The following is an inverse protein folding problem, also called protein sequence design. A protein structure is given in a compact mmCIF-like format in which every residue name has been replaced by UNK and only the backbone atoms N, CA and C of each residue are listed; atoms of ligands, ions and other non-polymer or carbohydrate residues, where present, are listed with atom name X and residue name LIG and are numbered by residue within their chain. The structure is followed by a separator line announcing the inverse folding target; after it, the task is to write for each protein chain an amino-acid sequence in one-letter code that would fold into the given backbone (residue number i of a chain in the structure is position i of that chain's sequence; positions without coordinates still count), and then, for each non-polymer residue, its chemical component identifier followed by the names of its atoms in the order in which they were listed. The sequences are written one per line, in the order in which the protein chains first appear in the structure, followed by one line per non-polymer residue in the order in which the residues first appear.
data_IF_580498618394
#
_entry.id   IF_580498618394
#
_cell.length_a   1.000
_cell.length_b   1.000
_cell.length_c   1.000
_cell.angle_alpha   90.00
_cell.angle_beta   90.00
_cell.angle_gamma   90.00
#
_symmetry.space_group_name_H-M   'P 1'
#
loop_
_entity.id
_entity.type
_entity.pdbx_description
1 polymer ?
#
# COMPACT_ATOMS: atom_id res chain seq x y z
N UNK A 1 -44.65 -44.54 23.17
CA UNK A 1 -44.61 -42.42 23.49
C UNK A 1 -43.28 -41.81 23.22
N UNK A 2 -42.39 -42.93 22.87
CA UNK A 2 -40.96 -42.21 22.55
C UNK A 2 -40.65 -41.82 21.33
N UNK A 3 -40.88 -42.30 20.23
CA UNK A 3 -40.50 -42.28 18.98
C UNK A 3 -40.58 -40.66 18.28
N UNK A 4 -41.86 -40.17 18.50
CA UNK A 4 -42.02 -38.45 18.42
C UNK A 4 -42.17 -37.51 19.09
N UNK A 5 -41.19 -37.53 20.30
CA UNK A 5 -40.56 -36.63 20.63
C UNK A 5 -38.82 -36.57 20.49
N UNK A 6 -38.28 -37.85 20.28
CA UNK A 6 -36.71 -37.68 19.35
C UNK A 6 -36.98 -37.26 17.96
N UNK A 7 -37.90 -37.30 17.25
CA UNK A 7 -38.33 -36.75 15.93
C UNK A 7 -38.38 -35.33 16.08
N UNK A 8 -38.89 -35.05 17.03
CA UNK A 8 -39.15 -33.21 17.24
C UNK A 8 -37.99 -32.77 17.76
N UNK A 9 -37.00 -33.50 18.44
CA UNK A 9 -35.47 -32.98 19.05
C UNK A 9 -34.79 -33.26 17.55
N UNK A 10 -34.78 -33.91 16.84
CA UNK A 10 -33.85 -34.12 15.51
C UNK A 10 -34.28 -33.07 14.48
N UNK A 11 -35.60 -32.65 14.60
CA UNK A 11 -36.10 -31.46 13.91
C UNK A 11 -35.87 -29.73 14.44
N UNK A 12 -35.89 -30.09 15.65
CA UNK A 12 -35.15 -28.48 16.33
C UNK A 12 -34.05 -28.60 15.85
N UNK A 13 -33.41 -29.44 16.27
CA UNK A 13 -31.71 -29.31 15.98
C UNK A 13 -31.08 -28.82 14.63
N UNK A 14 -32.04 -29.76 13.73
CA UNK A 14 -31.87 -29.21 12.21
C UNK A 14 -32.09 -27.96 12.00
N UNK A 15 -33.16 -27.45 12.26
CA UNK A 15 -33.39 -25.89 12.55
C UNK A 15 -32.69 -24.93 12.67
N UNK A 16 -31.88 -25.29 14.09
CA UNK A 16 -30.73 -24.35 14.72
C UNK A 16 -29.55 -24.45 13.68
N UNK A 17 -29.01 -25.68 13.38
CA UNK A 17 -27.82 -25.68 11.92
C UNK A 17 -27.99 -24.65 11.09
N UNK A 18 -29.29 -25.20 10.66
CA UNK A 18 -29.68 -24.82 9.02
C UNK A 18 -29.40 -22.85 9.59
N UNK A 19 -30.18 -22.74 10.51
CA UNK A 19 -29.68 -20.84 11.52
C UNK A 19 -28.60 -20.46 11.04
N UNK A 20 -27.60 -21.61 11.81
CA UNK A 20 -26.10 -20.63 11.80
C UNK A 20 -25.49 -21.07 10.61
N UNK A 21 -25.98 -22.10 9.73
CA UNK A 21 -25.43 -22.24 8.53
C UNK A 21 -26.30 -20.64 8.00
N UNK A 22 -27.28 -20.46 7.78
CA UNK A 22 -27.88 -19.03 7.12
C UNK A 22 -26.98 -17.91 7.60
N UNK A 23 -26.63 -17.86 9.04
CA UNK A 23 -26.17 -17.06 9.81
C UNK A 23 -24.42 -16.78 9.33
N UNK A 24 -24.26 -18.51 8.93
CA UNK A 24 -22.57 -17.56 8.03
C UNK A 24 -22.34 -17.22 7.23
N UNK A 25 -23.49 -17.61 6.57
CA UNK A 25 -23.62 -17.13 5.08
C UNK A 25 -23.60 -15.69 5.10
N UNK A 26 -24.23 -15.20 5.48
CA UNK A 26 -24.60 -14.21 6.03
C UNK A 26 -23.22 -13.16 5.82
N UNK A 27 -22.84 -13.57 7.65
CA UNK A 27 -21.43 -12.91 7.58
C UNK A 27 -20.47 -12.70 6.51
N UNK A 28 -20.49 -13.97 5.79
CA UNK A 28 -19.39 -14.65 4.98
C UNK A 28 -19.39 -13.49 3.42
N UNK A 29 -20.77 -13.45 3.04
CA UNK A 29 -21.55 -12.35 2.31
C UNK A 29 -21.07 -10.60 2.35
N UNK A 30 -21.23 -10.63 3.68
CA UNK A 30 -21.17 -9.11 4.65
C UNK A 30 -19.88 -8.63 4.58
N UNK A 31 -18.64 -9.81 4.80
CA UNK A 31 -17.49 -9.30 5.46
C UNK A 31 -17.03 -9.64 3.76
N UNK A 32 -17.11 -10.64 2.12
CA UNK A 32 -16.32 -10.32 1.25
C UNK A 32 -17.30 -8.40 0.36
N UNK A 33 -18.57 -8.32 0.46
CA UNK A 33 -18.99 -6.93 0.27
C UNK A 33 -18.01 -5.78 1.09
N UNK A 34 -17.92 -6.24 2.25
CA UNK A 34 -17.13 -4.84 2.67
C UNK A 34 -15.70 -4.80 2.62
N UNK A 35 -15.11 -5.76 2.23
CA UNK A 35 -13.90 -5.69 1.14
C UNK A 35 -13.90 -5.04 -0.15
N UNK A 36 -15.17 -5.34 -0.60
CA UNK A 36 -15.12 -4.62 -2.38
C UNK A 36 -15.26 -3.53 -1.79
N UNK A 37 -16.07 -2.86 -1.32
CA UNK A 37 -16.38 -1.47 -1.04
C UNK A 37 -14.94 -0.84 -0.21
N UNK A 38 -14.15 -1.14 0.18
CA UNK A 38 -12.82 -0.58 0.65
C UNK A 38 -11.95 -0.60 -0.31
N UNK A 39 -11.79 -1.48 -1.34
CA UNK A 39 -10.99 -0.99 -2.66
C UNK A 39 -11.39 -0.02 -4.07
N UNK A 40 -10.90 1.52 -3.41
CA UNK A 40 -11.49 1.98 -4.43
C UNK A 40 -11.11 2.03 -5.80
N UNK A 41 -11.60 2.29 -6.67
CA UNK A 41 -11.32 1.93 -8.46
C UNK A 41 -9.94 2.56 -8.59
N UNK A 42 -9.13 2.28 -9.62
CA UNK A 42 -7.53 2.06 -9.60
C UNK A 42 -8.13 3.74 -10.47
N UNK A 43 -7.71 4.97 -10.12
CA UNK A 43 -7.98 6.17 -10.83
C UNK A 43 -6.56 6.55 -11.77
N UNK A 44 -7.17 6.72 -13.14
CA UNK A 44 -5.59 7.29 -13.30
C UNK A 44 -6.02 9.21 -13.63
N UNK A 45 -4.05 9.18 -13.09
CA UNK A 45 -4.28 10.63 -12.61
C UNK A 45 -2.14 10.73 -13.68
N UNK A 46 -2.56 11.76 -14.08
CA UNK A 46 -1.01 12.05 -14.72
C UNK A 46 -0.24 12.74 -14.35
N UNK A 47 -0.12 13.13 -12.46
CA UNK A 47 0.92 12.90 -11.71
C UNK A 47 1.42 11.81 -11.27
N UNK A 48 0.07 10.56 -10.76
CA UNK A 48 0.65 9.35 -10.36
C UNK A 48 1.48 8.73 -11.55
N UNK A 49 1.22 8.86 -12.88
CA UNK A 49 1.68 7.94 -13.80
C UNK A 49 2.93 9.02 -14.23
N UNK A 50 3.36 10.38 -14.05
CA UNK A 50 4.56 10.86 -14.27
C UNK A 50 5.53 10.04 -13.02
N UNK A 51 5.61 10.16 -11.89
CA UNK A 51 6.22 9.79 -10.25
C UNK A 51 6.19 8.28 -10.85
N UNK A 52 5.46 7.28 -11.56
CA UNK A 52 5.67 5.98 -11.45
C UNK A 52 7.11 6.10 -12.55
N UNK A 53 6.78 6.89 -13.39
CA UNK A 53 8.13 6.70 -14.71
C UNK A 53 9.28 7.06 -13.58
N UNK A 54 9.53 8.28 -12.88
CA UNK A 54 10.51 8.65 -12.28
C UNK A 54 11.24 7.42 -11.38
N UNK A 55 10.19 7.39 -11.02
CA UNK A 55 10.90 5.99 -9.92
C UNK A 55 11.37 4.23 -10.57
N UNK A 56 10.68 4.05 -11.40
CA UNK A 56 10.90 3.23 -12.98
C UNK A 56 12.34 3.58 -13.05
N UNK A 57 12.27 4.30 -13.76
CA UNK A 57 13.66 4.90 -14.48
C UNK A 57 14.73 5.19 -13.45
N UNK A 58 14.75 5.46 -12.45
CA UNK A 58 15.71 5.61 -11.35
C UNK A 58 15.65 4.65 -10.96
N UNK A 59 15.51 3.37 -10.21
CA UNK A 59 15.43 2.48 -9.77
C UNK A 59 16.49 1.66 -11.19
N UNK A 60 15.69 1.65 -12.77
CA UNK A 60 16.45 1.02 -13.99
C UNK A 60 17.44 0.92 -14.08
N UNK A 61 18.00 2.56 -14.22
CA UNK A 61 19.48 3.00 -14.17
C UNK A 61 20.55 2.43 -13.23
N UNK A 62 20.06 2.44 -12.18
CA UNK A 62 21.02 1.15 -11.06
C UNK A 62 21.90 0.21 -11.85
N UNK A 63 23.19 0.58 -11.76
CA UNK A 63 24.02 -0.53 -12.41
C UNK A 63 24.71 -1.38 -11.52
N UNK A 64 24.60 -1.01 -10.36
CA UNK A 64 25.15 -1.76 -9.14
C UNK A 64 24.33 -2.43 -8.08
N UNK A 65 24.99 -3.42 -7.65
CA UNK A 65 23.37 -4.29 -6.66
C UNK A 65 22.90 -3.07 -5.55
N UNK A 66 21.82 -3.16 -5.63
CA UNK A 66 21.11 -2.73 -4.20
C UNK A 66 22.28 -3.34 -2.89
N UNK A 67 22.47 -2.81 -1.72
CA UNK A 67 23.03 -3.35 -0.52
C UNK A 67 22.41 -2.99 0.71
N UNK A 68 22.68 -3.53 1.82
CA UNK A 68 22.17 -3.75 3.01
C UNK A 68 20.29 -3.77 2.96
N UNK A 69 19.42 -3.58 3.34
CA UNK A 69 18.12 -3.15 3.52
C UNK A 69 17.20 -3.57 2.42
N UNK A 70 17.88 -2.89 0.64
CA UNK A 70 17.15 -3.20 -0.35
C UNK A 70 18.22 -4.26 -1.02
N UNK A 71 19.02 -4.83 -0.35
CA UNK A 71 19.57 -6.14 -1.38
C UNK A 71 18.18 -7.28 -2.00
N UNK A 72 17.56 -7.07 -1.20
CA UNK A 72 16.06 -7.93 -1.74
C UNK A 72 15.79 -7.74 -3.60
N UNK A 73 15.90 -6.26 -3.40
CA UNK A 73 15.86 -5.80 -5.14
C UNK A 73 16.56 -6.01 -6.08
N UNK A 74 17.78 -6.69 -5.87
CA UNK A 74 18.30 -7.34 -6.98
C UNK A 74 17.80 -8.77 -7.80
N UNK A 75 17.01 -8.90 -6.72
CA UNK A 75 16.16 -10.32 -7.32
C UNK A 75 14.60 -10.27 -7.22
N UNK A 76 14.04 -9.32 -6.97
CA UNK A 76 12.82 -8.91 -6.88
C UNK A 76 12.58 -7.55 -7.75
N UNK A 77 13.51 -6.38 -8.22
CA UNK A 77 13.36 -5.11 -8.61
C UNK A 77 12.36 -5.46 -9.90
N UNK A 78 12.26 -6.40 -10.72
CA UNK A 78 11.78 -6.52 -11.78
C UNK A 78 10.21 -7.04 -11.64
N UNK A 79 10.21 -7.95 -10.96
CA UNK A 79 8.49 -8.19 -10.17
C UNK A 79 7.87 -6.81 -9.30
N UNK A 80 8.56 -6.30 -8.17
CA UNK A 80 8.04 -5.37 -7.43
C UNK A 80 8.20 -3.99 -8.07
N UNK A 81 8.56 -3.18 -8.94
CA UNK A 81 8.37 -2.02 -9.88
C UNK A 81 7.26 -2.52 -10.72
N UNK A 82 7.41 -3.38 -12.00
CA UNK A 82 6.83 -3.39 -12.53
C UNK A 82 5.18 -4.07 -12.90
N UNK A 83 5.08 -4.80 -11.91
CA UNK A 83 3.77 -5.05 -11.04
C UNK A 83 3.19 -4.30 -10.48
N UNK A 84 3.81 -2.63 -9.73
CA UNK A 84 3.05 -1.93 -8.77
C UNK A 84 1.93 -0.91 -9.58
N UNK A 85 0.65 -1.44 -9.89
CA UNK A 85 -0.35 -0.57 -10.24
C UNK A 85 -0.13 0.52 -8.84
N UNK A 86 -0.13 1.77 -9.77
CA UNK A 86 0.05 2.70 -9.14
C UNK A 86 -1.47 4.14 -9.54
N UNK A 87 -2.48 4.23 -8.74
CA UNK A 87 -3.77 4.88 -8.88
C UNK A 87 -3.55 6.02 -8.09
N UNK A 88 -4.61 6.70 -8.20
CA UNK A 88 -4.76 7.84 -7.52
C UNK A 88 -6.03 7.56 -6.80
N UNK A 89 -5.89 7.87 -5.59
CA UNK A 89 -6.97 7.56 -4.48
C UNK A 89 -7.27 8.96 -3.37
N UNK A 90 -8.04 9.00 -2.28
CA UNK A 90 -8.37 9.57 -1.73
C UNK A 90 -7.74 9.92 -0.42
N UNK A 91 -6.77 8.46 -0.62
CA UNK A 91 -5.99 8.91 0.91
C UNK A 91 -4.40 7.81 0.10
N UNK A 92 -3.19 8.04 0.94
CA UNK A 92 -2.09 7.44 0.11
C UNK A 92 -1.74 5.89 1.21
N UNK A 93 -1.79 4.95 0.49
CA UNK A 93 -1.58 3.46 0.84
C UNK A 93 -1.27 2.22 -0.24
N UNK A 94 -0.78 1.53 0.39
CA UNK A 94 -0.43 -0.05 -0.16
C UNK A 94 -1.47 -1.08 0.27
N UNK A 95 -2.10 -1.63 -1.45
CA UNK A 95 -2.93 -2.96 -0.90
C UNK A 95 -2.24 -4.11 -1.40
N UNK A 96 -1.91 -5.24 -0.65
CA UNK A 96 -1.02 -6.06 -1.08
C UNK A 96 0.39 -6.56 -1.88
N UNK A 97 0.80 -5.44 -1.42
CA UNK A 97 1.99 -5.26 -1.42
C UNK A 97 2.49 -4.76 -3.40
N UNK A 98 1.10 -4.56 -3.88
CA UNK A 98 0.83 -4.95 -5.45
C UNK A 98 0.32 -2.96 -6.17
N UNK A 99 -0.41 -3.27 -5.01
CA UNK A 99 -1.17 -1.33 -5.54
C UNK A 99 -0.85 -0.34 -4.27
N UNK A 100 -0.45 0.19 -5.15
CA UNK A 100 -0.24 1.77 -4.37
C UNK A 100 -1.23 2.78 -4.99
N UNK A 101 -1.80 3.62 -3.76
CA UNK A 101 -2.78 4.45 -4.20
C UNK A 101 -1.98 5.92 -3.65
N UNK A 102 -2.21 6.91 -4.37
CA UNK A 102 -1.32 7.89 -4.08
C UNK A 102 -2.83 9.57 -4.28
N UNK A 103 -2.73 9.79 -2.85
CA UNK A 103 -3.77 10.96 -2.88
C UNK A 103 -2.51 12.31 -3.28
N UNK A 104 -2.98 13.33 -4.88
CA UNK A 104 -1.64 13.45 -5.26
C UNK A 104 -2.58 14.79 -5.13
N UNK A 105 -3.67 15.20 -4.81
CA UNK A 105 -4.33 16.57 -4.72
C UNK A 105 -4.62 17.13 -3.19
N UNK A 106 -4.54 18.10 -3.13
CA UNK A 106 -5.17 19.35 -1.89
C UNK A 106 -6.59 18.99 -1.94
N UNK A 107 -7.63 19.96 -0.89
CA UNK A 107 -8.68 20.16 -0.80
C UNK A 107 -9.25 21.20 -1.76
N UNK A 108 -8.44 22.00 -2.90
CA UNK A 108 -8.70 22.88 -3.60
C UNK A 108 -8.49 22.35 -5.02
N UNK A 109 -7.92 21.01 -5.28
CA UNK A 109 -8.15 20.27 -6.30
C UNK A 109 -6.48 20.37 -7.10
N UNK A 110 -5.69 20.88 -6.27
CA UNK A 110 -4.28 21.59 -6.38
C UNK A 110 -3.30 20.40 -6.15
N UNK A 111 -2.35 20.12 -7.04
CA UNK A 111 -1.12 19.17 -6.53
C UNK A 111 -0.32 19.43 -5.90
N UNK A 112 0.06 18.49 -4.70
CA UNK A 112 1.10 18.92 -3.92
C UNK A 112 2.25 18.85 -4.11
N UNK A 113 3.10 19.15 -3.44
CA UNK A 113 4.42 19.74 -3.84
C UNK A 113 5.52 18.32 -4.12
N UNK A 114 6.06 18.36 -5.55
CA UNK A 114 6.82 17.17 -5.75
C UNK A 114 7.36 16.10 -4.72
N UNK A 115 8.15 16.91 -4.26
CA UNK A 115 9.39 16.15 -3.31
C UNK A 115 8.13 15.51 -2.11
N UNK A 116 6.82 16.48 -1.59
CA UNK A 116 6.05 15.81 -1.14
C UNK A 116 5.49 14.77 -1.94
N UNK A 117 4.79 14.55 -2.89
CA UNK A 117 4.56 13.23 -3.10
C UNK A 117 5.72 12.26 -3.81
N UNK A 118 7.10 12.36 -3.78
CA UNK A 118 8.17 11.39 -3.73
C UNK A 118 8.09 11.06 -2.80
N UNK A 119 7.98 11.92 -1.32
CA UNK A 119 7.96 11.19 -0.37
C UNK A 119 7.51 10.42 0.59
N UNK A 120 6.01 10.48 0.00
CA UNK A 120 4.86 9.77 0.42
C UNK A 120 4.69 8.22 -0.50
N UNK A 121 5.71 9.09 -2.04
CA UNK A 121 5.79 7.68 -3.16
C UNK A 121 6.63 6.39 -2.37
N UNK A 122 7.96 7.48 -1.63
CA UNK A 122 8.56 6.10 -1.13
C UNK A 122 8.34 5.35 0.13
N UNK A 123 8.11 5.79 0.80
CA UNK A 123 6.98 5.53 1.93
C UNK A 123 5.57 4.50 1.51
N UNK A 124 5.24 4.71 0.24
CA UNK A 124 4.21 3.53 0.17
C UNK A 124 5.29 2.31 -0.75
N UNK A 125 6.10 2.72 -1.64
CA UNK A 125 6.98 1.88 -2.49
C UNK A 125 7.69 0.61 -1.13
N UNK A 126 8.08 1.41 0.19
CA UNK A 126 8.27 0.51 1.31
C UNK A 126 7.43 -0.17 1.54
N UNK A 127 6.74 -0.09 1.99
CA UNK A 127 5.44 -1.43 2.44
C UNK A 127 5.80 -2.24 0.82
N UNK A 128 5.52 -1.85 -0.10
CA UNK A 128 5.64 -3.02 -1.15
C UNK A 128 6.58 -3.77 -0.68
N UNK A 129 7.97 -3.25 -0.55
CA UNK A 129 8.70 -3.99 -0.49
C UNK A 129 9.18 -4.84 1.02
N UNK A 130 8.71 -4.38 1.98
CA UNK A 130 8.83 -4.64 3.28
C UNK A 130 7.89 -6.20 3.41
N UNK A 131 8.29 -7.31 3.93
CA UNK A 131 7.82 -8.60 3.82
C UNK A 131 6.61 -8.18 5.44
N UNK A 132 7.39 -7.53 6.30
CA UNK A 132 6.68 -7.35 7.42
C UNK A 132 5.10 -6.34 7.27
N UNK A 133 4.47 -6.08 8.49
CA UNK A 133 3.16 -5.35 8.31
C UNK A 133 3.62 -4.02 9.35
N UNK A 134 2.97 -2.69 8.98
CA UNK A 134 3.29 -1.61 9.93
C UNK A 134 4.70 -1.26 9.27
N UNK A 135 5.26 0.01 10.22
CA UNK A 135 5.56 0.03 10.67
C UNK A 135 7.03 -0.58 11.23
N UNK A 136 7.64 -1.60 10.75
CA UNK A 136 8.44 -2.12 11.72
C UNK A 136 9.74 -1.55 11.86
N UNK A 137 10.70 -1.86 12.70
CA UNK A 137 12.13 -1.49 12.31
C UNK A 137 12.53 -1.95 10.69
N UNK A 138 12.32 -2.76 10.65
CA UNK A 138 12.59 -3.38 9.17
C UNK A 138 11.93 -2.59 7.81
N UNK A 139 10.82 -2.43 8.23
CA UNK A 139 10.09 -0.98 7.41
C UNK A 139 10.87 0.49 7.10
N UNK A 140 11.58 0.37 8.43
CA UNK A 140 11.98 1.69 9.13
C UNK A 140 13.84 1.92 8.10
N UNK A 141 13.58 0.81 8.03
CA UNK A 141 15.78 0.96 7.94
C UNK A 141 15.05 0.84 5.69
N UNK A 142 14.21 0.07 5.56
CA UNK A 142 14.01 -0.14 4.32
C UNK A 142 13.32 1.50 3.43
N UNK A 143 12.61 1.78 4.42
CA UNK A 143 12.17 3.46 4.41
C UNK A 143 13.13 4.35 3.88
N UNK A 144 14.26 4.52 5.37
CA UNK A 144 15.47 5.04 5.34
C UNK A 144 16.76 4.88 3.89
N UNK A 145 16.72 3.86 3.64
CA UNK A 145 17.84 3.45 2.53
C UNK A 145 17.09 4.17 1.18
N UNK A 146 15.90 4.17 1.35
CA UNK A 146 15.14 4.44 -0.03
C UNK A 146 15.63 6.17 -0.36
N UNK A 147 14.73 6.50 1.24
CA UNK A 147 15.12 8.10 1.12
C UNK A 147 16.23 8.49 0.80
N UNK A 148 17.52 7.56 1.15
CA UNK A 148 19.01 8.17 0.84
C UNK A 148 19.75 7.97 -0.64
N UNK A 149 19.16 7.06 -0.99
CA UNK A 149 19.56 6.64 -2.21
C UNK A 149 18.67 7.50 -3.11
N UNK A 150 17.48 8.06 -2.62
CA UNK A 150 16.66 8.82 -3.92
C UNK A 150 17.58 10.08 -3.75
N UNK A 151 17.98 10.82 -2.53
CA UNK A 151 18.15 12.32 -2.00
C UNK A 151 19.74 12.38 -2.47
N UNK A 152 20.44 11.33 -2.50
CA UNK A 152 22.04 10.95 -2.83
C UNK A 152 22.16 9.81 -3.35
N UNK A 153 22.50 9.81 -4.69
CA UNK A 153 22.48 7.94 -4.68
C UNK A 153 23.67 7.58 -4.90
N UNK A 154 23.89 6.38 -4.53
CA UNK A 154 25.43 6.12 -3.92
C UNK A 154 25.98 5.48 -5.54
N UNK A 155 24.91 5.08 -6.75
CA UNK A 155 25.59 4.31 -7.94
C UNK A 155 26.32 5.61 -8.84
N UNK A 156 26.81 5.94 -9.99
CA UNK A 156 27.22 6.50 -10.50
C UNK A 156 26.42 6.43 -11.95
N UNK A 157 26.39 7.63 -12.17
CA UNK A 157 25.10 8.34 -13.18
C UNK A 157 23.86 8.45 -13.11
N UNK A 158 23.63 7.64 -11.46
CA UNK A 158 21.69 8.14 -11.06
C UNK A 158 21.76 9.11 -10.86
N UNK A 159 20.55 10.11 -10.76
CA UNK A 159 20.58 11.47 -10.61
C UNK A 159 19.84 11.45 -9.28
N UNK A 160 19.76 12.33 -8.22
CA UNK A 160 18.45 12.32 -6.99
C UNK A 160 17.19 12.55 -7.85
N UNK A 161 16.07 12.23 -7.20
CA UNK A 161 15.14 12.16 -7.67
C UNK A 161 14.16 12.70 -6.55
N UNK A 162 14.92 12.69 -5.07
CA UNK A 162 13.82 13.45 -3.83
C UNK A 162 14.70 14.24 -3.00
N UNK A 163 14.22 15.57 -2.78
CA UNK A 163 15.17 16.36 -1.62
C UNK A 163 14.54 16.07 0.05
N UNK A 164 15.44 15.19 0.38
CA UNK A 164 14.92 14.93 2.26
C UNK A 164 14.81 16.00 2.74
N UNK A 165 15.92 17.16 2.08
CA UNK A 165 15.30 18.81 2.97
C UNK A 165 14.58 19.42 2.38
N UNK A 166 13.53 19.32 1.67
CA UNK A 166 12.36 19.75 1.31
C UNK A 166 11.51 19.78 2.29
N UNK A 167 10.46 21.04 2.98
CA UNK A 167 9.68 20.58 3.78
C UNK A 167 8.40 20.34 3.48
N UNK A 168 7.85 19.26 4.28
CA UNK A 168 6.32 18.10 4.13
C UNK A 168 5.18 18.96 4.59
N UNK A 169 4.48 19.10 3.64
CA UNK A 169 3.30 19.68 4.16
C UNK A 169 2.71 18.22 4.86
N UNK A 170 2.46 19.54 6.20
CA UNK A 170 1.93 19.37 7.48
C UNK A 170 0.10 18.52 7.22
N UNK A 171 -0.74 18.63 5.96
CA UNK A 171 -1.70 18.81 6.34
C UNK A 171 -2.13 17.68 4.83
N UNK A 172 -1.04 16.67 4.83
CA UNK A 172 -1.40 15.69 3.44
C UNK A 172 -2.64 15.21 3.83
N UNK A 173 -3.84 15.13 2.93
CA UNK A 173 -5.15 14.49 2.76
C UNK A 173 -5.61 14.28 3.47
N UNK A 174 -5.46 15.68 4.57
CA UNK A 174 -6.14 15.94 5.76
C UNK A 174 -5.84 14.64 7.21
N UNK A 175 -4.53 14.64 6.78
CA UNK A 175 -3.69 13.68 7.83
C UNK A 175 -2.72 14.45 8.56
N UNK A 176 -2.02 14.32 9.63
CA UNK A 176 -0.83 15.39 9.96
C UNK A 176 0.31 13.92 9.25
N UNK A 177 1.19 14.83 8.30
CA UNK A 177 2.22 14.25 7.27
C UNK A 177 3.31 13.13 8.44
N UNK A 178 3.49 14.20 9.53
CA UNK A 178 4.47 13.51 10.37
C UNK A 178 3.88 12.39 11.33
N UNK A 179 2.51 11.93 11.34
CA UNK A 179 2.46 11.07 12.42
C UNK A 179 2.01 9.59 11.44
N UNK A 180 1.31 9.59 10.01
CA UNK A 180 1.45 9.01 8.83
C UNK A 180 2.61 8.58 8.04
N UNK A 181 4.10 9.47 8.27
CA UNK A 181 5.16 8.93 7.16
C UNK A 181 6.55 9.45 8.17
N UNK A 182 6.14 9.25 8.97
CA UNK A 182 7.94 9.47 9.49
C UNK A 182 8.36 8.11 9.76
N UNK A 183 9.89 8.33 9.32
CA UNK A 183 10.53 7.07 9.66
C UNK A 183 11.22 7.30 11.14
#
# INVERSE_FOLDING_TARGET
MTGNHILQIILNLMVVVILFVILYIFVDITLEKYEEMQDEPCLYDPKVQELKQIVEKWMESRLIPWTGHLECLNHKKKETIKHLRMCKGSSSYTIDKEQVYLCVKDDNDEYYDYDMLMHVLLHELAHAICDEIGHTKKFDDIFTDLMDEAHNPSCTGQKPIYDKKAPLDKNYCGTNASDSYSA
#
